data_IF_868435354192
#
_entry.id   IF_868435354192
#
_cell.length_a   1.000
_cell.length_b   1.000
_cell.length_c   1.000
_cell.angle_alpha   90.00
_cell.angle_beta   90.00
_cell.angle_gamma   90.00
#
_symmetry.space_group_name_H-M   'P 1'
#
loop_
_entity.id
_entity.type
_entity.pdbx_description
1 polymer ?
#
# COMPACT_ATOMS: atom_id res chain seq x y z
N UNK A 1 42.30 7.41 -34.71
CA UNK A 1 42.06 8.87 -33.14
C UNK A 1 40.72 10.13 -33.74
N UNK A 2 39.80 9.44 -32.35
CA UNK A 2 38.72 10.13 -32.68
C UNK A 2 38.58 11.42 -31.44
N UNK A 3 38.92 12.53 -32.10
CA UNK A 3 39.20 13.77 -31.68
C UNK A 3 37.87 13.82 -30.83
N UNK A 4 37.64 13.64 -29.44
CA UNK A 4 36.08 14.27 -28.89
C UNK A 4 36.21 15.34 -28.67
N UNK A 5 35.19 16.70 -29.53
CA UNK A 5 35.08 18.09 -28.92
C UNK A 5 34.93 18.02 -27.69
N UNK A 6 35.61 19.13 -26.88
CA UNK A 6 35.12 19.32 -25.54
C UNK A 6 33.52 19.94 -25.07
N UNK A 7 32.94 20.25 -25.90
CA UNK A 7 31.58 20.44 -26.28
C UNK A 7 30.74 19.23 -25.52
N UNK A 8 30.93 18.27 -25.92
CA UNK A 8 30.34 16.82 -25.22
C UNK A 8 30.46 16.66 -23.68
N UNK A 9 31.40 16.92 -23.08
CA UNK A 9 31.78 17.12 -21.90
C UNK A 9 31.08 18.07 -20.84
N UNK A 10 30.85 18.79 -21.55
CA UNK A 10 30.62 20.32 -20.31
C UNK A 10 28.65 20.19 -20.65
N UNK A 11 28.39 19.37 -21.67
CA UNK A 11 26.63 19.02 -21.76
C UNK A 11 26.50 17.78 -20.66
N UNK A 12 27.33 16.61 -20.79
CA UNK A 12 26.97 15.38 -19.73
C UNK A 12 27.38 15.74 -18.28
N UNK A 13 28.20 16.71 -17.88
CA UNK A 13 28.53 17.19 -16.75
C UNK A 13 27.19 17.95 -16.24
N UNK A 14 26.59 18.61 -16.83
CA UNK A 14 25.46 19.81 -16.49
C UNK A 14 24.56 18.51 -16.29
N UNK A 15 24.09 17.81 -17.31
CA UNK A 15 23.03 16.60 -17.21
C UNK A 15 23.21 15.96 -15.90
N UNK A 16 24.43 15.89 -15.51
CA UNK A 16 24.60 14.25 -14.07
C UNK A 16 24.45 15.18 -13.04
N UNK A 17 24.80 17.15 -12.98
CA UNK A 17 24.72 17.73 -11.67
C UNK A 17 23.13 18.52 -11.84
N UNK A 18 22.16 18.11 -12.67
CA UNK A 18 20.89 18.41 -12.59
C UNK A 18 19.77 16.95 -12.25
N UNK A 19 20.53 16.25 -12.37
CA UNK A 19 19.84 14.78 -11.93
C UNK A 19 19.42 14.26 -10.90
N UNK A 20 19.88 14.51 -9.50
CA UNK A 20 19.90 14.20 -8.71
C UNK A 20 18.68 14.07 -7.58
N UNK A 21 17.67 15.22 -8.13
CA UNK A 21 16.12 14.97 -7.37
C UNK A 21 14.93 14.07 -7.73
N UNK A 22 15.04 13.35 -8.80
CA UNK A 22 14.01 12.37 -9.31
C UNK A 22 14.20 11.11 -8.93
N UNK A 23 15.34 10.66 -8.55
CA UNK A 23 15.09 9.63 -7.44
C UNK A 23 14.11 10.00 -5.85
N UNK A 24 13.33 10.29 -6.06
CA UNK A 24 12.25 10.34 -4.88
C UNK A 24 12.31 9.24 -4.02
N UNK A 25 12.92 9.04 -2.73
CA UNK A 25 13.18 8.18 -1.70
C UNK A 25 12.24 7.07 -1.52
N UNK A 26 12.33 6.45 -1.91
CA UNK A 26 12.11 4.64 -1.30
C UNK A 26 12.01 4.88 -0.06
N UNK A 27 10.58 5.19 0.79
CA UNK A 27 10.20 5.24 2.26
C UNK A 27 10.86 4.44 2.90
N UNK A 28 12.15 3.85 3.17
CA UNK A 28 12.13 2.00 4.03
C UNK A 28 11.08 1.92 5.42
N UNK A 29 10.16 1.61 5.03
CA UNK A 29 9.42 1.39 5.88
C UNK A 29 9.97 0.18 6.94
N UNK A 30 10.88 0.50 8.15
CA UNK A 30 11.44 -0.14 9.05
C UNK A 30 10.33 -0.76 9.95
N UNK A 31 9.87 -1.67 9.77
CA UNK A 31 8.69 -2.02 11.11
C UNK A 31 9.53 -3.11 11.63
N UNK A 32 9.21 -2.92 12.83
CA UNK A 32 9.57 -4.18 13.72
C UNK A 32 9.07 -5.48 13.89
N UNK A 33 9.73 -6.71 14.62
CA UNK A 33 8.85 -7.63 14.16
C UNK A 33 7.79 -8.10 14.95
N UNK A 34 7.83 -7.07 16.19
CA UNK A 34 6.50 -6.97 17.03
C UNK A 34 5.00 -6.22 15.87
N UNK A 35 6.19 -5.10 15.07
CA UNK A 35 4.81 -4.27 14.34
C UNK A 35 3.92 -5.39 13.11
N UNK A 36 5.06 -6.23 12.62
CA UNK A 36 4.73 -7.10 11.31
C UNK A 36 3.97 -7.99 12.31
N UNK A 37 3.89 -8.98 13.34
CA UNK A 37 3.23 -9.48 13.95
C UNK A 37 1.50 -9.17 14.51
N UNK A 38 2.00 -8.28 14.94
CA UNK A 38 0.85 -7.22 15.14
C UNK A 38 -0.35 -7.25 13.82
N UNK A 39 -0.16 -6.77 12.61
CA UNK A 39 0.02 -6.41 11.43
C UNK A 39 -0.51 -7.56 10.70
N UNK A 40 -0.07 -8.99 11.06
CA UNK A 40 -0.32 -10.07 10.53
C UNK A 40 -1.81 -10.59 11.31
N UNK A 41 -1.54 -10.22 12.65
CA UNK A 41 -2.61 -10.34 13.70
C UNK A 41 -3.51 -10.00 13.14
N UNK A 42 -3.65 -8.49 13.22
CA UNK A 42 -4.97 -7.58 12.91
C UNK A 42 -5.52 -8.20 11.14
N UNK A 43 -4.64 -7.83 10.64
CA UNK A 43 -5.16 -8.61 8.57
C UNK A 43 -5.68 -10.05 8.62
N UNK A 44 -5.26 -11.01 9.61
CA UNK A 44 -5.27 -12.55 9.05
C UNK A 44 -6.55 -12.97 10.08
N UNK A 45 -6.57 -12.72 11.73
CA UNK A 45 -7.49 -12.74 12.28
C UNK A 45 -8.52 -11.99 13.23
N UNK A 46 -8.08 -10.80 13.04
CA UNK A 46 -9.11 -9.79 12.94
C UNK A 46 -8.52 -9.24 14.53
N UNK A 47 -7.81 -9.61 14.83
CA UNK A 47 -7.35 -9.26 16.23
C UNK A 47 -6.33 -7.42 16.58
N UNK A 48 -6.52 -7.29 17.52
CA UNK A 48 -6.13 -5.86 17.62
C UNK A 48 -4.65 -5.93 17.96
N UNK A 49 -3.82 -4.73 19.03
CA UNK A 49 -2.55 -4.81 19.53
C UNK A 49 -2.80 -5.34 20.78
N UNK A 50 -4.08 -4.97 21.39
CA UNK A 50 -5.05 -5.25 22.89
C UNK A 50 -4.84 -7.12 23.23
N UNK A 51 -5.04 -7.80 22.09
CA UNK A 51 -5.39 -8.65 22.04
C UNK A 51 -7.22 -9.31 21.88
N UNK A 52 -7.62 -8.21 21.61
CA UNK A 52 -8.99 -8.28 21.34
C UNK A 52 -9.55 -7.82 19.97
N UNK A 53 -10.60 -8.51 19.48
CA UNK A 53 -11.20 -8.16 18.22
C UNK A 53 -11.57 -7.00 18.13
N UNK A 54 -10.62 -6.88 16.73
CA UNK A 54 -11.33 -5.20 16.24
C UNK A 54 -12.70 -5.32 15.87
N UNK A 55 -13.38 -3.65 15.86
CA UNK A 55 -14.45 -3.69 16.15
C UNK A 55 -14.56 -2.76 14.91
N UNK A 56 -16.05 -3.15 13.89
CA UNK A 56 -16.32 -2.12 12.91
C UNK A 56 -18.03 -1.68 12.67
N UNK A 57 -18.17 -0.84 11.95
CA UNK A 57 -19.60 -0.65 11.23
C UNK A 57 -19.97 -0.67 10.14
N UNK A 58 -20.54 -1.77 9.87
CA UNK A 58 -20.90 -1.96 8.15
C UNK A 58 -22.43 -1.45 8.41
N UNK A 59 -22.85 -0.73 7.02
CA UNK A 59 -23.97 0.07 6.94
C UNK A 59 -24.73 1.38 7.70
N UNK A 60 -23.42 1.63 8.56
CA UNK A 60 -23.44 2.74 9.14
C UNK A 60 -24.04 2.67 10.52
N UNK A 61 -24.54 1.48 11.14
CA UNK A 61 -25.19 0.88 12.38
C UNK A 61 -24.78 0.09 13.00
N UNK A 62 -24.44 -1.25 11.93
CA UNK A 62 -24.74 -2.49 12.35
C UNK A 62 -22.68 -2.87 12.87
N UNK A 63 -22.53 -2.99 14.31
CA UNK A 63 -21.39 -3.50 14.59
C UNK A 63 -21.15 -4.66 14.53
N UNK A 64 -19.56 -5.22 14.15
CA UNK A 64 -19.40 -6.31 13.71
C UNK A 64 -17.70 -6.59 14.34
N UNK A 65 -17.20 -7.72 14.17
CA UNK A 65 -16.28 -7.91 15.13
C UNK A 65 -15.16 -8.79 13.99
N UNK A 66 -14.10 -7.99 14.06
CA UNK A 66 -13.01 -8.42 12.60
C UNK A 66 -12.39 -10.01 13.01
N UNK A 67 -13.42 -10.60 13.77
CA UNK A 67 -13.25 -12.22 13.67
C UNK A 67 -14.30 -12.88 13.28
N UNK A 68 -15.18 -12.05 13.47
CA UNK A 68 -16.36 -12.58 12.43
C UNK A 68 -16.21 -12.26 10.53
N UNK A 69 -15.05 -11.02 10.31
CA UNK A 69 -15.02 -10.50 8.65
C UNK A 69 -13.49 -9.92 8.95
N UNK A 70 -12.77 -10.85 8.92
CA UNK A 70 -11.29 -10.36 8.92
C UNK A 70 -11.17 -9.62 7.26
N UNK A 71 -10.14 -9.12 7.68
CA UNK A 71 -9.46 -8.43 6.32
C UNK A 71 -8.77 -9.34 5.12
N UNK A 72 -8.28 -10.70 5.55
CA UNK A 72 -7.99 -11.70 4.86
C UNK A 72 -8.85 -12.48 4.23
N UNK A 73 -10.05 -12.70 4.61
CA UNK A 73 -11.24 -13.18 3.50
C UNK A 73 -11.48 -12.30 2.43
N UNK A 74 -11.90 -11.17 2.73
CA UNK A 74 -12.67 -10.36 1.38
C UNK A 74 -11.18 -10.20 0.72
N UNK A 75 -10.02 -9.55 1.16
CA UNK A 75 -8.76 -8.76 0.46
C UNK A 75 -7.83 -9.92 -0.16
N UNK A 76 -8.02 -10.97 0.70
CA UNK A 76 -7.12 -12.39 0.35
C UNK A 76 -5.62 -12.26 0.47
N UNK A 77 -4.64 -13.19 0.51
CA UNK A 77 -3.48 -12.98 1.15
C UNK A 77 -2.73 -11.84 0.08
N UNK A 78 -2.81 -11.76 -1.24
CA UNK A 78 -2.44 -10.49 -1.96
C UNK A 78 -2.58 -9.15 -1.80
N UNK A 79 -3.67 -9.29 -0.80
CA UNK A 79 -4.20 -7.36 -0.68
C UNK A 79 -5.01 -7.07 -1.87
N UNK A 80 -5.01 -7.94 -2.66
CA UNK A 80 -5.55 -7.29 -4.28
C UNK A 80 -7.41 -7.48 -3.71
N UNK A 81 -8.11 -8.26 -3.33
CA UNK A 81 -9.58 -8.91 -3.30
C UNK A 81 -9.79 -9.28 -4.59
N UNK A 82 -10.89 -9.34 -4.69
CA UNK A 82 -11.60 -10.43 -6.30
C UNK A 82 -13.34 -9.71 -5.98
N UNK A 83 -14.04 -10.39 -7.20
CA UNK A 83 -15.25 -10.53 -6.82
C UNK A 83 -16.20 -11.71 -5.34
N UNK A 84 -16.93 -11.05 -4.83
CA UNK A 84 -17.72 -11.09 -4.04
C UNK A 84 -18.81 -11.02 -4.37
N UNK A 85 -19.84 -12.01 -4.63
CA UNK A 85 -20.82 -11.94 -5.30
C UNK A 85 -21.27 -10.66 -6.21
N UNK A 86 -22.25 -10.10 -6.28
CA UNK A 86 -22.38 -8.87 -7.06
C UNK A 86 -21.10 -7.84 -6.41
N UNK A 87 -20.66 -7.53 -5.72
CA UNK A 87 -19.46 -7.02 -5.25
C UNK A 87 -17.93 -6.79 -5.49
N UNK A 88 -17.07 -6.13 -5.81
CA UNK A 88 -15.92 -6.50 -6.22
C UNK A 88 -14.95 -5.59 -5.21
N UNK A 89 -14.19 -6.92 -4.60
CA UNK A 89 -13.37 -6.31 -3.04
C UNK A 89 -12.28 -5.52 -3.46
N UNK A 90 -12.20 -4.21 -3.17
CA UNK A 90 -11.06 -3.62 -3.49
C UNK A 90 -9.37 -4.02 -3.39
N UNK A 91 -8.59 -3.37 -3.66
CA UNK A 91 -7.04 -3.81 -3.58
C UNK A 91 -7.05 -2.96 -2.31
N UNK A 92 -6.19 -3.48 -1.26
CA UNK A 92 -5.59 -2.98 0.20
C UNK A 92 -4.29 -3.12 0.21
N UNK A 93 -3.38 -3.84 -0.79
CA UNK A 93 -2.11 -3.64 -0.83
C UNK A 93 -1.38 -2.51 -0.89
N UNK A 94 -0.02 -2.35 -0.02
CA UNK A 94 0.91 -1.34 0.33
C UNK A 94 1.04 0.17 -1.24
N UNK A 95 0.63 -0.72 -2.35
CA UNK A 95 0.55 0.32 -3.67
C UNK A 95 -0.78 1.17 -3.45
N UNK A 96 -2.10 0.35 -3.75
CA UNK A 96 -3.43 0.86 -3.78
C UNK A 96 -3.88 1.28 -2.61
N UNK A 97 -3.31 1.06 -1.16
CA UNK A 97 -4.03 1.24 -0.39
C UNK A 97 -3.89 2.84 0.09
N UNK A 98 -3.19 3.63 -0.62
CA UNK A 98 -2.42 4.71 -0.44
C UNK A 98 -2.87 5.86 -1.13
N UNK A 99 -3.22 5.35 -2.53
CA UNK A 99 -3.78 5.98 -3.62
C UNK A 99 -5.00 6.40 -3.30
N UNK A 100 -5.81 7.86 -3.32
CA UNK A 100 -6.39 8.63 -3.60
C UNK A 100 -7.67 8.13 -4.11
N UNK A 101 -8.41 7.18 -3.77
CA UNK A 101 -9.59 6.23 -4.73
C UNK A 101 -10.63 7.98 -5.09
N UNK A 102 -10.44 7.81 -6.84
CA UNK A 102 -11.23 9.05 -7.42
C UNK A 102 -12.20 8.26 -7.53
N UNK A 103 -13.54 8.11 -7.28
CA UNK A 103 -15.12 7.87 -7.71
C UNK A 103 -15.15 6.33 -7.98
N UNK A 104 -15.01 5.55 -6.88
CA UNK A 104 -15.40 4.00 -7.33
C UNK A 104 -16.71 4.14 -6.93
N UNK A 105 -17.90 4.64 -6.91
CA UNK A 105 -19.35 4.98 -6.79
C UNK A 105 -19.91 5.70 -6.88
N UNK A 106 -19.68 6.44 -7.83
CA UNK A 106 -20.75 7.41 -8.72
C UNK A 106 -21.13 6.65 -9.96
N UNK A 107 -21.63 5.98 -9.94
CA UNK A 107 -22.59 5.41 -10.95
C UNK A 107 -24.28 5.31 -10.36
#
# INVERSE_FOLDING_TARGET
MIRVTPCFWSIFLLFFLLLPSAFAADRELNFTANQLETGRLIYQQGIGRDGEPVKAYVMGDVEVSGTQFTCYNCHRRSGLGGPEGTKFVLPINGLSLLEPRSEMYMS
#
